data_IF_211030467507
#
_entry.id   IF_211030467507
#
_cell.length_a   1.000
_cell.length_b   1.000
_cell.length_c   1.000
_cell.angle_alpha   90.00
_cell.angle_beta   90.00
_cell.angle_gamma   90.00
#
_symmetry.space_group_name_H-M   'P 1'
#
loop_
_entity.id
_entity.type
_entity.pdbx_description
1 polymer ?
#
# COMPACT_ATOMS: atom_id res chain seq x y z
N UNK A 1 31.07 -36.73 -2.86
CA UNK A 1 30.73 -35.57 -3.05
C UNK A 1 29.20 -35.27 -2.93
N UNK A 2 28.48 -34.52 -2.38
CA UNK A 2 26.99 -34.25 -2.34
C UNK A 2 26.83 -33.74 -3.99
N UNK A 3 25.84 -34.61 -4.89
CA UNK A 3 26.14 -33.24 -6.16
C UNK A 3 25.02 -32.60 -5.60
N UNK A 4 25.05 -31.23 -6.63
CA UNK A 4 24.54 -29.81 -6.56
C UNK A 4 22.83 -30.22 -6.54
N UNK A 5 22.74 -30.97 -7.07
CA UNK A 5 20.98 -31.53 -6.97
C UNK A 5 20.48 -31.86 -5.38
N UNK A 6 21.20 -32.56 -4.78
CA UNK A 6 21.42 -33.27 -3.37
C UNK A 6 21.57 -31.96 -2.22
N UNK A 7 22.23 -31.25 -2.59
CA UNK A 7 22.48 -30.17 -2.19
C UNK A 7 21.38 -29.14 -1.99
N UNK A 8 20.15 -28.85 -3.18
CA UNK A 8 19.79 -27.81 -3.57
C UNK A 8 18.42 -28.64 -2.80
N UNK A 9 18.33 -29.63 -2.98
CA UNK A 9 16.83 -30.61 -2.57
C UNK A 9 16.77 -30.41 -1.27
N UNK A 10 18.01 -30.56 -0.41
CA UNK A 10 18.15 -30.31 1.00
C UNK A 10 17.62 -28.94 1.36
N UNK A 11 17.94 -27.86 0.86
CA UNK A 11 18.30 -26.43 0.85
C UNK A 11 16.81 -26.21 0.98
N UNK A 12 15.76 -26.88 0.23
CA UNK A 12 14.52 -26.40 -0.30
C UNK A 12 13.61 -26.78 0.90
N UNK A 13 13.83 -28.21 1.03
CA UNK A 13 13.43 -28.69 2.15
C UNK A 13 13.97 -28.12 3.72
N UNK A 14 14.78 -27.87 3.98
CA UNK A 14 15.31 -27.35 4.88
C UNK A 14 14.72 -25.63 5.04
N UNK A 15 14.63 -25.18 4.14
CA UNK A 15 13.93 -23.65 4.25
C UNK A 15 12.52 -23.59 4.30
N UNK A 16 11.95 -25.31 3.58
CA UNK A 16 10.44 -25.98 3.97
C UNK A 16 10.27 -25.61 5.72
N UNK A 17 10.91 -26.57 5.86
CA UNK A 17 10.72 -26.83 7.67
C UNK A 17 11.09 -25.81 8.40
N UNK A 18 12.17 -24.73 8.28
CA UNK A 18 12.78 -23.93 9.02
C UNK A 18 11.24 -22.88 8.88
N UNK A 19 10.69 -22.85 7.65
CA UNK A 19 9.52 -21.84 7.37
C UNK A 19 8.38 -22.36 8.31
N UNK A 20 8.13 -23.53 8.44
CA UNK A 20 7.00 -24.45 9.29
C UNK A 20 6.96 -24.32 10.47
N UNK A 21 8.85 -24.71 11.20
CA UNK A 21 9.01 -24.41 12.45
C UNK A 21 9.19 -23.35 13.16
N UNK A 22 8.99 -22.18 12.66
CA UNK A 22 8.51 -21.12 13.31
C UNK A 22 6.91 -19.67 12.49
N UNK A 23 6.17 -21.10 11.98
CA UNK A 23 5.04 -20.34 11.61
C UNK A 23 4.48 -19.50 12.18
N UNK A 24 4.51 -19.90 13.24
CA UNK A 24 3.73 -19.02 14.65
C UNK A 24 4.22 -18.02 14.97
N UNK A 25 5.44 -17.56 14.83
CA UNK A 25 6.30 -16.81 15.23
C UNK A 25 6.34 -15.60 14.15
N UNK A 26 5.93 -15.72 12.61
CA UNK A 26 5.88 -15.31 11.39
C UNK A 26 4.93 -13.98 11.69
N UNK A 27 5.10 -13.17 11.39
CA UNK A 27 3.97 -11.86 11.41
C UNK A 27 3.28 -11.83 10.23
N UNK A 28 2.35 -11.19 9.88
CA UNK A 28 1.44 -11.15 9.11
C UNK A 28 2.52 -10.05 7.08
N UNK A 29 3.29 -9.50 7.73
CA UNK A 29 4.30 -9.01 6.26
C UNK A 29 5.17 -10.20 6.19
N UNK A 30 5.82 -10.94 7.20
CA UNK A 30 6.79 -11.72 6.89
C UNK A 30 6.09 -13.23 5.74
N UNK A 31 4.69 -13.75 6.57
CA UNK A 31 3.92 -14.41 5.97
C UNK A 31 3.68 -13.84 4.22
N UNK A 32 3.43 -12.45 4.16
CA UNK A 32 3.11 -12.28 2.81
C UNK A 32 4.36 -11.98 1.75
N UNK A 33 5.27 -11.86 2.50
CA UNK A 33 6.34 -11.72 1.53
C UNK A 33 6.60 -13.34 1.08
N UNK A 34 6.44 -14.29 2.06
CA UNK A 34 7.22 -15.60 1.79
C UNK A 34 5.79 -15.94 1.07
N UNK A 35 4.60 -15.74 0.49
CA UNK A 35 3.51 -16.33 0.01
C UNK A 35 4.21 -15.68 -1.36
N UNK A 36 4.68 -14.36 -1.59
CA UNK A 36 5.09 -13.51 -2.48
C UNK A 36 6.25 -14.35 -3.25
N UNK A 37 7.35 -14.70 -2.46
CA UNK A 37 8.20 -14.90 -3.01
C UNK A 37 8.20 -16.43 -3.53
N UNK A 38 7.57 -17.61 -3.33
CA UNK A 38 7.24 -18.80 -3.86
C UNK A 38 6.47 -18.55 -4.71
N UNK A 39 5.10 -18.07 -4.87
CA UNK A 39 4.74 -17.56 -5.93
C UNK A 39 5.08 -17.11 -6.76
N UNK A 40 5.87 -15.94 -7.13
CA UNK A 40 6.84 -15.64 -8.22
C UNK A 40 7.89 -16.99 -8.95
N UNK A 41 8.05 -18.10 -8.17
CA UNK A 41 8.74 -19.51 -8.55
C UNK A 41 7.53 -20.13 -9.21
N UNK A 42 6.52 -19.68 -9.39
CA UNK A 42 5.50 -20.58 -10.29
C UNK A 42 5.45 -20.23 -11.70
N UNK A 43 4.63 -21.31 -12.59
CA UNK A 43 4.16 -20.89 -13.84
C UNK A 43 2.92 -20.57 -13.60
N UNK A 44 2.15 -19.88 -13.99
CA UNK A 44 0.30 -18.91 -14.23
C UNK A 44 -0.52 -20.48 -14.13
N UNK A 45 -0.68 -21.29 -14.62
CA UNK A 45 -1.11 -22.78 -13.97
C UNK A 45 -0.93 -22.99 -12.77
N UNK A 46 0.30 -23.59 -12.02
CA UNK A 46 0.21 -23.80 -10.76
C UNK A 46 -0.04 -23.05 -9.86
N UNK A 47 0.50 -21.61 -10.21
CA UNK A 47 0.07 -20.44 -9.45
C UNK A 47 -1.26 -20.47 -8.93
N UNK A 48 -2.08 -20.56 -10.16
CA UNK A 48 -3.76 -20.18 -9.86
C UNK A 48 -3.91 -21.91 -9.42
N UNK A 49 -3.36 -22.64 -9.45
CA UNK A 49 -4.25 -23.62 -8.63
C UNK A 49 -3.34 -23.84 -6.80
N UNK A 50 -2.11 -23.41 -6.93
CA UNK A 50 -1.96 -23.35 -5.29
C UNK A 50 -2.48 -21.80 -4.35
N UNK A 51 -3.00 -21.10 -5.44
CA UNK A 51 -3.04 -19.34 -4.60
C UNK A 51 -4.82 -19.68 -5.03
N UNK A 52 -5.60 -20.95 -4.99
CA UNK A 52 -7.03 -20.84 -4.66
C UNK A 52 -7.19 -20.81 -3.53
N UNK A 53 -7.79 -19.68 -3.10
CA UNK A 53 -8.24 -19.00 -2.33
C UNK A 53 -7.13 -17.98 -1.34
N UNK A 54 -6.38 -17.87 -1.70
CA UNK A 54 -5.25 -16.90 -1.22
C UNK A 54 -5.67 -15.42 -1.45
N UNK A 55 -4.88 -14.13 -0.89
CA UNK A 55 -5.35 -12.90 -1.16
C UNK A 55 -4.86 -12.07 0.40
N UNK A 56 -3.78 -11.05 -0.36
CA UNK A 56 -3.15 -10.63 0.27
C UNK A 56 -3.77 -9.85 1.69
N UNK A 57 -5.00 -9.84 1.48
CA UNK A 57 -6.22 -9.17 2.61
C UNK A 57 -6.29 -10.16 3.51
N UNK A 58 -6.12 -10.91 3.46
CA UNK A 58 -6.11 -12.05 4.55
C UNK A 58 -5.80 -11.82 5.72
N UNK A 59 -6.26 -12.22 6.98
CA UNK A 59 -5.93 -11.85 7.86
C UNK A 59 -4.68 -12.48 8.69
N UNK A 60 -3.73 -11.90 9.68
CA UNK A 60 -2.64 -13.04 9.80
C UNK A 60 -2.79 -14.69 10.36
N UNK A 61 -4.02 -14.93 11.20
CA UNK A 61 -4.09 -16.19 11.31
C UNK A 61 -4.87 -17.32 9.58
N UNK A 62 -5.37 -16.47 9.04
CA UNK A 62 -5.73 -17.06 7.40
C UNK A 62 -4.57 -17.18 6.86
N UNK A 63 -3.71 -16.10 6.54
CA UNK A 63 -2.49 -16.23 5.95
C UNK A 63 -1.27 -17.38 6.72
N UNK A 64 -1.46 -17.57 8.04
CA UNK A 64 -0.76 -18.64 8.48
C UNK A 64 -1.46 -20.31 8.09
N UNK A 65 -2.64 -20.05 8.40
CA UNK A 65 -3.29 -21.32 7.74
C UNK A 65 -3.34 -22.00 6.52
N UNK A 66 -3.22 -20.98 5.57
CA UNK A 66 -2.55 -21.26 4.25
C UNK A 66 -1.88 -21.45 4.11
N UNK A 67 -0.28 -21.01 4.69
CA UNK A 67 0.73 -21.20 4.75
C UNK A 67 1.53 -22.58 4.95
N UNK A 68 0.48 -22.85 6.11
CA UNK A 68 0.65 -24.52 6.61
C UNK A 68 0.35 -25.92 5.47
N UNK A 69 -0.09 -25.25 4.37
CA UNK A 69 -0.70 -26.30 3.42
C UNK A 69 0.18 -25.68 1.74
N UNK A 70 0.34 -24.26 1.56
CA UNK A 70 0.68 -23.52 0.46
C UNK A 70 2.79 -24.25 0.49
N UNK A 71 3.04 -24.19 1.57
CA UNK A 71 4.80 -23.95 2.09
C UNK A 71 5.09 -25.75 1.69
N UNK A 72 4.60 -26.65 2.59
CA UNK A 72 4.80 -28.44 1.88
C UNK A 72 4.97 -28.71 0.41
N UNK A 73 3.14 -28.02 -0.32
CA UNK A 73 3.32 -28.34 -1.65
C UNK A 73 3.92 -27.33 -2.80
N UNK A 74 4.67 -26.04 -2.11
CA UNK A 74 5.49 -25.44 -2.62
C UNK A 74 6.75 -26.12 -2.85
N UNK A 75 6.89 -26.79 -1.58
CA UNK A 75 8.66 -27.30 -1.83
C UNK A 75 8.81 -28.98 -2.64
N UNK A 76 7.19 -29.77 -2.26
CA UNK A 76 7.35 -30.71 -3.30
C UNK A 76 7.51 -30.48 -4.68
N UNK A 77 6.99 -29.26 -5.34
CA UNK A 77 7.03 -28.87 -6.34
C UNK A 77 8.49 -28.61 -6.99
N UNK A 78 9.18 -27.71 -6.12
CA UNK A 78 10.52 -26.77 -6.36
C UNK A 78 11.16 -27.99 -6.66
N UNK A 79 11.30 -29.02 -5.58
CA UNK A 79 12.08 -30.30 -5.38
C UNK A 79 11.62 -31.12 -6.76
N UNK A 80 10.64 -31.20 -7.23
CA UNK A 80 10.55 -32.00 -8.77
C UNK A 80 10.67 -30.93 -9.73
N UNK A 81 10.88 -29.97 -9.68
CA UNK A 81 11.04 -29.02 -10.65
C UNK A 81 12.90 -29.05 -10.84
N UNK A 82 13.53 -29.07 -9.86
CA UNK A 82 15.16 -29.43 -9.66
C UNK A 82 15.53 -30.50 -10.46
N UNK A 83 14.22 -31.55 -10.15
CA UNK A 83 14.78 -33.39 -10.62
C UNK A 83 15.06 -33.18 -12.02
N UNK A 84 13.65 -32.59 -12.46
CA UNK A 84 13.23 -32.64 -13.80
C UNK A 84 14.93 -31.70 -14.74
N UNK A 85 14.82 -30.00 -14.27
CA UNK A 85 15.78 -29.63 -14.74
C UNK A 85 17.33 -30.21 -15.00
N UNK A 86 17.60 -30.67 -13.73
CA UNK A 86 18.94 -31.32 -14.12
C UNK A 86 18.97 -32.93 -14.16
N UNK A 87 17.86 -33.25 -14.71
CA UNK A 87 17.91 -35.48 -14.91
C UNK A 87 19.06 -35.47 -15.86
N UNK A 88 19.20 -34.41 -17.37
CA UNK A 88 20.22 -34.63 -17.76
C UNK A 88 21.44 -34.25 -17.18
N UNK A 89 21.78 -33.62 -16.20
CA UNK A 89 22.87 -32.97 -15.60
C UNK A 89 23.07 -31.80 -15.30
N UNK A 90 23.26 -31.35 -14.60
CA UNK A 90 23.83 -30.41 -13.72
C UNK A 90 24.33 -29.02 -14.81
N UNK A 91 23.42 -28.55 -15.28
CA UNK A 91 23.64 -27.62 -16.25
C UNK A 91 22.75 -26.32 -15.90
N UNK A 92 23.10 -24.86 -16.04
CA UNK A 92 22.58 -23.76 -15.80
C UNK A 92 22.71 -22.70 -16.41
N UNK A 93 22.31 -23.08 -18.00
CA UNK A 93 21.57 -21.98 -18.72
C UNK A 93 20.04 -22.58 -18.82
N UNK A 94 19.12 -21.26 -19.43
CA UNK A 94 18.14 -21.84 -19.91
C UNK A 94 17.83 -22.48 -20.85
N UNK A 95 17.30 -24.06 -21.16
CA UNK A 95 16.21 -24.55 -20.23
C UNK A 95 16.36 -25.11 -18.99
N UNK A 96 17.42 -24.97 -18.76
CA UNK A 96 17.86 -25.98 -17.42
C UNK A 96 17.64 -25.57 -15.64
N UNK A 97 17.83 -24.13 -15.79
CA UNK A 97 17.19 -23.04 -14.53
C UNK A 97 16.14 -23.44 -14.08
N UNK A 98 15.91 -23.90 -13.24
CA UNK A 98 14.70 -23.58 -12.14
C UNK A 98 14.95 -22.58 -11.53
N UNK A 99 13.43 -22.06 -11.46
CA UNK A 99 12.76 -20.72 -11.34
C UNK A 99 13.31 -19.95 -10.07
N UNK A 100 13.66 -21.12 -8.86
CA UNK A 100 14.83 -20.46 -7.64
C UNK A 100 15.93 -19.91 -8.03
N UNK A 101 16.36 -20.66 -9.12
CA UNK A 101 18.15 -20.64 -9.03
C UNK A 101 17.76 -18.87 -10.02
N UNK A 102 16.81 -18.96 -10.75
CA UNK A 102 16.44 -17.66 -11.24
C UNK A 102 16.55 -16.27 -10.23
N UNK A 103 15.74 -16.66 -9.32
CA UNK A 103 15.32 -16.20 -8.05
C UNK A 103 16.64 -15.62 -7.43
N UNK A 104 17.41 -16.64 -7.13
CA UNK A 104 18.93 -16.82 -6.36
C UNK A 104 19.92 -16.21 -7.18
N UNK A 105 20.03 -15.71 -8.62
CA UNK A 105 21.05 -15.19 -9.26
C UNK A 105 21.11 -13.50 -9.24
N UNK A 106 22.04 -13.26 -9.24
CA UNK A 106 22.89 -11.38 -9.52
C UNK A 106 22.04 -11.08 -11.05
N UNK A 107 21.79 -10.16 -11.34
CA UNK A 107 21.12 -9.29 -12.19
C UNK A 107 22.45 -9.59 -13.36
N UNK A 108 23.82 -8.94 -13.20
CA UNK A 108 24.87 -9.15 -13.98
C UNK A 108 25.14 -10.75 -14.39
N UNK A 109 24.18 -11.45 -13.35
CA UNK A 109 25.23 -13.20 -13.78
C UNK A 109 23.76 -13.37 -14.78
N UNK A 110 22.55 -13.69 -14.04
CA UNK A 110 21.40 -13.77 -15.20
C UNK A 110 21.07 -13.21 -16.12
N UNK A 111 21.46 -11.71 -16.70
CA UNK A 111 20.88 -11.22 -17.85
C UNK A 111 21.98 -11.85 -19.49
N UNK A 112 23.40 -11.81 -18.81
CA UNK A 112 23.80 -12.71 -20.18
C UNK A 112 23.33 -14.12 -20.51
N UNK A 113 23.14 -14.71 -19.65
CA UNK A 113 22.12 -16.26 -20.01
C UNK A 113 20.96 -16.15 -20.36
N UNK A 114 20.35 -15.18 -19.95
CA UNK A 114 18.54 -14.97 -20.86
C UNK A 114 19.47 -14.46 -22.43
N UNK A 115 20.04 -13.47 -22.42
CA UNK A 115 20.30 -13.00 -23.65
C UNK A 115 21.05 -14.26 -25.16
N UNK A 116 21.96 -15.06 -24.32
CA UNK A 116 22.40 -16.58 -25.09
C UNK A 116 21.09 -16.97 -25.45
N UNK A 117 20.31 -17.32 -24.50
CA UNK A 117 19.42 -18.58 -24.72
C UNK A 117 18.01 -17.86 -24.80
N UNK A 118 17.59 -16.90 -25.41
CA UNK A 118 16.54 -15.80 -25.43
C UNK A 118 15.39 -16.89 -25.76
N UNK A 119 15.47 -17.72 -26.91
CA UNK A 119 14.42 -18.23 -27.33
C UNK A 119 13.74 -19.54 -26.04
N UNK A 120 14.45 -19.92 -25.65
CA UNK A 120 14.33 -21.35 -24.23
C UNK A 120 13.67 -20.46 -23.24
N UNK A 121 13.82 -18.99 -23.17
CA UNK A 121 13.36 -18.54 -21.75
C UNK A 121 11.42 -18.07 -22.27
N UNK A 122 10.80 -18.13 -21.11
CA UNK A 122 9.49 -18.33 -21.13
C UNK A 122 8.62 -17.00 -21.76
N UNK A 123 7.80 -16.97 -21.99
CA UNK A 123 7.16 -15.56 -21.78
C UNK A 123 6.89 -15.02 -20.33
N UNK A 124 6.32 -15.36 -19.67
CA UNK A 124 6.62 -15.04 -17.96
C UNK A 124 7.56 -15.01 -17.56
N UNK A 125 8.95 -15.73 -17.80
CA UNK A 125 10.41 -15.28 -17.21
C UNK A 125 10.80 -14.24 -17.37
N UNK A 126 10.09 -13.85 -19.04
CA UNK A 126 10.85 -12.44 -19.32
C UNK A 126 10.16 -11.45 -19.01
N UNK A 127 9.03 -11.44 -19.18
CA UNK A 127 8.12 -10.47 -17.91
C UNK A 127 8.57 -10.24 -16.89
N UNK A 128 8.61 -11.02 -15.75
CA UNK A 128 9.93 -11.73 -14.99
C UNK A 128 10.88 -10.39 -14.55
N UNK A 129 11.64 -10.94 -15.60
CA UNK A 129 12.58 -10.09 -15.36
C UNK A 129 13.00 -8.88 -16.03
N UNK A 130 12.12 -8.31 -17.14
CA UNK A 130 11.51 -6.98 -17.59
C UNK A 130 11.10 -6.20 -16.28
N UNK A 131 10.28 -6.90 -15.37
CA UNK A 131 9.91 -5.87 -14.42
C UNK A 131 11.02 -5.74 -13.24
N UNK A 132 11.71 -6.58 -12.92
CA UNK A 132 13.00 -6.46 -12.81
C UNK A 132 14.11 -5.32 -12.65
N UNK A 133 14.29 -5.29 -13.91
CA UNK A 133 14.84 -4.54 -15.22
C UNK A 133 14.39 -3.27 -14.86
N UNK A 134 12.89 -2.65 -14.64
CA UNK A 134 12.27 -1.94 -14.38
C UNK A 134 12.54 -0.90 -12.75
N UNK A 135 13.08 -1.49 -12.24
CA UNK A 135 13.11 -1.82 -10.62
C UNK A 135 15.20 -1.72 -10.17
N UNK A 136 15.81 -1.56 -11.06
CA UNK A 136 17.56 -1.51 -11.18
C UNK A 136 17.52 -0.17 -10.39
N UNK A 137 17.13 0.66 -9.51
CA UNK A 137 17.25 1.50 -8.88
C UNK A 137 18.78 2.36 -8.87
N UNK A 138 19.45 1.42 -7.92
CA UNK A 138 21.03 1.63 -7.73
C UNK A 138 22.28 1.11 -8.02
N UNK A 139 23.20 1.29 -8.34
CA UNK A 139 24.40 0.46 -8.75
C UNK A 139 24.59 -1.06 -8.41
N UNK A 140 24.66 -1.08 -7.02
CA UNK A 140 25.31 -2.19 -6.25
C UNK A 140 24.06 -3.27 -6.12
N UNK A 141 22.39 -3.54 -6.87
CA UNK A 141 21.40 -4.12 -7.08
C UNK A 141 21.99 -5.27 -8.50
N UNK A 142 22.91 -4.91 -9.30
CA UNK A 142 23.35 -4.85 -10.51
C UNK A 142 24.08 -7.08 -10.25
N UNK A 143 24.70 -6.51 -8.34
CA UNK A 143 25.84 -7.43 -8.42
C UNK A 143 24.93 -8.08 -6.53
N UNK A 144 23.78 -7.37 -6.78
CA UNK A 144 23.14 -8.48 -5.23
C UNK A 144 22.12 -9.25 -5.39
N UNK A 145 22.33 -10.56 -5.12
CA UNK A 145 21.58 -11.60 -5.47
C UNK A 145 20.03 -11.12 -4.81
N UNK A 146 20.13 -10.45 -3.66
CA UNK A 146 18.30 -10.51 -3.20
C UNK A 146 18.18 -9.20 -3.07
N UNK A 147 17.96 -8.60 -4.41
CA UNK A 147 17.13 -7.81 -5.42
C UNK A 147 16.15 -8.80 -5.91
N UNK A 148 16.59 -10.08 -6.45
CA UNK A 148 15.01 -10.64 -6.90
C UNK A 148 14.01 -10.78 -5.65
N UNK A 149 14.50 -11.13 -4.69
CA UNK A 149 13.69 -11.14 -3.45
C UNK A 149 13.05 -9.78 -2.63
N UNK A 150 13.81 -8.63 -3.07
CA UNK A 150 13.54 -7.59 -2.21
C UNK A 150 12.51 -6.81 -3.09
N UNK A 151 12.47 -7.10 -4.65
CA UNK A 151 11.45 -6.28 -5.82
C UNK A 151 10.40 -6.52 -5.66
N UNK A 152 9.80 -7.84 -4.62
CA UNK A 152 8.31 -8.78 -4.28
C UNK A 152 7.96 -7.80 -3.05
N UNK A 153 8.76 -7.15 -2.57
CA UNK A 153 8.10 -6.37 -1.28
C UNK A 153 7.15 -4.92 -1.93
N UNK A 154 7.82 -4.43 -3.53
CA UNK A 154 6.73 -3.58 -3.88
C UNK A 154 5.96 -3.74 -5.02
N UNK A 155 4.24 -2.96 -4.65
CA UNK A 155 3.26 -3.54 -4.95
C UNK A 155 3.76 -3.05 -6.88
N UNK A 156 4.68 -2.24 -6.95
CA UNK A 156 4.76 -1.34 -8.87
C UNK A 156 5.46 -2.72 -8.96
N UNK A 157 5.98 -4.06 -8.66
CA UNK A 157 6.18 -5.21 -9.06
C UNK A 157 5.31 -5.59 -9.80
N UNK A 158 4.39 -5.79 -9.38
CA UNK A 158 3.03 -6.84 -9.64
C UNK A 158 2.27 -5.91 -10.49
N UNK A 159 2.32 -5.19 -10.30
CA UNK A 159 1.71 -3.53 -11.82
C UNK A 159 2.54 -4.10 -12.75
N UNK A 160 3.83 -3.95 -12.73
CA UNK A 160 4.14 -4.25 -14.01
C UNK A 160 4.02 -5.53 -14.61
N UNK A 161 4.70 -6.76 -13.87
CA UNK A 161 3.73 -7.95 -14.56
C UNK A 161 2.39 -7.93 -15.23
N UNK A 162 1.57 -7.34 -14.39
CA UNK A 162 -0.15 -7.09 -14.95
C UNK A 162 -0.35 -6.61 -16.62
N UNK A 163 0.56 -5.34 -16.38
CA UNK A 163 0.82 -4.13 -17.61
C UNK A 163 1.69 -5.58 -19.07
N UNK A 164 3.03 -6.41 -18.60
CA UNK A 164 3.48 -6.93 -19.58
C UNK A 164 2.54 -8.51 -19.75
N UNK A 165 1.39 -8.35 -19.02
CA UNK A 165 0.89 -9.78 -19.44
C UNK A 165 0.39 -9.78 -21.07
N UNK A 166 -0.29 -8.18 -21.34
CA UNK A 166 -0.90 -7.85 -22.53
C UNK A 166 0.26 -7.20 -23.62
N UNK A 167 1.40 -7.81 -23.24
CA UNK A 167 2.37 -7.36 -24.36
C UNK A 167 2.83 -8.78 -24.70
N UNK A 168 2.66 -8.63 -26.83
CA UNK A 168 3.15 -9.72 -27.27
C UNK A 168 4.68 -10.40 -26.91
N UNK A 169 4.35 -11.63 -27.58
CA UNK A 169 5.81 -12.34 -26.57
C UNK A 169 7.09 -11.94 -27.74
N UNK A 170 6.90 -11.04 -29.39
CA UNK A 170 7.56 -11.06 -29.94
C UNK A 170 7.89 -9.50 -29.67
N UNK A 171 7.38 -8.98 -28.91
CA UNK A 171 7.41 -7.66 -28.32
C UNK A 171 8.21 -7.39 -27.15
N UNK A 172 7.85 -8.42 -26.24
CA UNK A 172 9.07 -8.88 -24.89
C UNK A 172 10.46 -9.47 -25.32
N UNK A 173 10.26 -10.01 -26.13
CA UNK A 173 11.98 -11.11 -27.24
C UNK A 173 13.03 -9.68 -27.14
N UNK A 174 11.80 -8.32 -28.22
CA UNK A 174 12.77 -7.39 -28.60
C UNK A 174 12.95 -6.53 -27.53
N UNK A 175 12.46 -6.11 -26.23
CA UNK A 175 12.45 -5.36 -25.18
C UNK A 175 13.80 -6.21 -24.47
N UNK A 176 13.97 -7.48 -24.36
CA UNK A 176 15.12 -8.32 -23.81
C UNK A 176 16.29 -7.79 -24.48
N UNK A 177 16.62 -7.81 -25.35
CA UNK A 177 18.09 -8.04 -26.58
C UNK A 177 18.04 -6.01 -26.00
N UNK A 178 17.17 -5.70 -25.98
CA UNK A 178 17.70 -4.12 -25.64
C UNK A 178 18.44 -4.17 -24.09
N UNK A 179 17.23 -4.40 -23.15
CA UNK A 179 17.96 -4.44 -21.84
C UNK A 179 19.10 -5.00 -21.54
N UNK A 180 19.88 -6.59 -22.12
CA UNK A 180 20.70 -6.95 -21.96
C UNK A 180 22.12 -6.64 -22.54
N UNK A 181 21.76 -5.41 -23.09
CA UNK A 181 22.12 -4.56 -23.97
C UNK A 181 22.67 -3.52 -23.12
N UNK A 182 21.62 -3.02 -22.05
CA UNK A 182 22.27 -1.96 -21.20
C UNK A 182 22.59 -2.16 -19.82
N UNK A 183 21.76 -3.62 -19.18
CA UNK A 183 22.68 -4.18 -18.06
C UNK A 183 24.28 -4.39 -18.54
N UNK A 184 24.48 -4.73 -19.62
CA UNK A 184 25.87 -5.13 -19.91
C UNK A 184 27.01 -4.01 -20.16
N UNK A 185 26.46 -2.38 -20.64
CA UNK A 185 27.00 -1.29 -20.62
C UNK A 185 27.27 -1.20 -18.96
N UNK A 186 26.15 -0.95 -18.18
CA UNK A 186 25.93 -0.54 -17.24
C UNK A 186 26.86 -1.82 -16.42
N UNK A 187 27.24 -2.98 -16.37
CA UNK A 187 27.97 -3.59 -15.42
C UNK A 187 29.68 -3.00 -16.06
N UNK A 188 29.78 -3.26 -16.95
CA UNK A 188 31.46 -2.50 -17.70
C UNK A 188 31.64 -0.92 -17.19
N UNK A 189 30.80 -0.15 -17.34
CA UNK A 189 30.38 1.23 -16.42
C UNK A 189 31.95 1.03 -15.77
N UNK A 190 32.80 2.47 -15.26
CA UNK A 190 33.90 2.58 -14.73
C UNK A 190 33.44 3.11 -13.52
N UNK A 191 32.64 4.08 -13.45
CA UNK A 191 32.00 5.11 -12.43
C UNK A 191 30.53 4.74 -12.27
N UNK A 192 30.23 5.00 -10.85
CA UNK A 192 28.73 5.41 -10.21
C UNK A 192 28.08 6.20 -11.27
N UNK A 193 28.81 7.08 -11.59
CA UNK A 193 27.51 8.43 -12.11
C UNK A 193 26.98 7.56 -12.93
N UNK A 194 28.12 6.94 -13.71
CA UNK A 194 27.58 6.45 -15.54
C UNK A 194 26.91 5.09 -15.59
N UNK A 195 26.98 4.64 -14.32
CA UNK A 195 26.22 3.20 -14.10
C UNK A 195 24.93 3.98 -13.78
N UNK A 196 24.47 4.61 -12.81
CA UNK A 196 23.15 5.06 -12.32
C UNK A 196 22.51 6.05 -13.62
N UNK A 197 23.41 6.97 -14.80
CA UNK A 197 22.49 7.30 -15.97
C UNK A 197 22.53 5.87 -16.38
N UNK A 198 22.83 4.72 -16.91
CA UNK A 198 22.69 3.89 -17.38
C UNK A 198 21.52 3.28 -17.04
N UNK A 199 21.55 2.78 -15.92
CA UNK A 199 20.33 2.19 -14.86
C UNK A 199 19.12 3.05 -15.07
N UNK A 200 18.91 4.41 -15.19
CA UNK A 200 17.80 5.19 -15.82
C UNK A 200 17.13 5.16 -17.15
N UNK A 201 18.26 4.69 -18.31
CA UNK A 201 17.61 4.58 -19.31
C UNK A 201 17.54 3.27 -19.37
N UNK A 202 17.37 2.14 -18.69
CA UNK A 202 17.22 0.86 -18.37
C UNK A 202 15.92 1.05 -17.61
N UNK A 203 15.64 1.58 -17.22
CA UNK A 203 14.82 1.22 -16.29
C UNK A 203 13.26 2.37 -16.96
N UNK A 204 13.83 3.10 -17.46
CA UNK A 204 13.01 4.59 -18.78
C UNK A 204 12.61 3.18 -19.89
N UNK A 205 13.42 2.64 -20.69
CA UNK A 205 12.92 1.42 -21.64
C UNK A 205 12.70 0.40 -21.00
N UNK A 206 12.60 -0.38 -19.82
CA UNK A 206 11.46 -1.54 -19.06
C UNK A 206 10.15 -1.03 -18.79
N UNK A 207 10.43 0.47 -18.35
CA UNK A 207 9.00 1.01 -17.61
C UNK A 207 8.06 1.21 -19.33
N UNK A 208 8.78 1.94 -20.29
CA UNK A 208 8.21 1.93 -21.44
C UNK A 208 7.55 0.81 -22.71
N UNK A 209 7.91 -0.67 -22.18
CA UNK A 209 7.54 -2.21 -22.44
C UNK A 209 6.05 -2.12 -21.74
N UNK A 210 6.33 -2.00 -20.77
CA UNK A 210 5.09 -2.34 -19.81
C UNK A 210 4.06 -0.69 -20.08
N UNK A 211 3.97 -0.08 -21.00
CA UNK A 211 3.51 0.66 -20.61
C UNK A 211 3.35 1.94 -19.25
N UNK A 212 4.50 1.84 -18.55
CA UNK A 212 4.75 2.93 -17.51
C UNK A 212 3.84 4.53 -18.06
N UNK A 213 3.08 5.36 -17.58
CA UNK A 213 3.18 6.33 -17.83
C UNK A 213 4.06 7.43 -17.13
N UNK A 214 5.13 6.81 -16.62
CA UNK A 214 6.06 7.69 -15.92
C UNK A 214 8.04 7.17 -15.55
N UNK A 215 8.69 7.73 -15.22
CA UNK A 215 10.00 7.12 -14.31
C UNK A 215 9.13 5.91 -12.79
N UNK A 216 9.53 4.22 -13.20
CA UNK A 216 9.30 3.62 -12.17
C UNK A 216 9.61 3.98 -10.98
N UNK A 217 10.87 5.12 -10.61
CA UNK A 217 11.37 5.27 -9.28
C UNK A 217 10.10 6.45 -8.58
N UNK A 218 9.55 6.74 -9.69
CA UNK A 218 7.99 7.99 -9.13
C UNK A 218 6.53 7.03 -8.42
N UNK A 219 7.08 5.66 -8.86
CA UNK A 219 5.76 4.80 -8.37
C UNK A 219 6.03 4.09 -7.47
N UNK A 220 7.13 3.51 -7.19
CA UNK A 220 7.42 2.87 -6.22
C UNK A 220 6.72 2.09 -5.21
N UNK A 221 6.12 3.19 -4.39
CA UNK A 221 5.22 3.16 -2.97
C UNK A 221 5.80 2.54 -2.25
N UNK A 222 5.37 2.23 -1.11
CA UNK A 222 5.97 1.85 0.43
C UNK A 222 5.59 0.35 0.15
N UNK A 223 7.53 0.06 1.08
CA UNK A 223 7.74 -1.46 1.06
C UNK A 223 6.59 -2.24 1.86
N UNK A 224 5.71 -4.02 1.11
CA UNK A 224 5.15 -4.07 2.18
C UNK A 224 3.49 -3.74 1.77
N UNK A 225 3.41 -3.17 0.68
CA UNK A 225 2.16 -2.72 0.39
C UNK A 225 0.96 -3.59 0.04
N UNK A 226 -0.09 -3.91 0.38
CA UNK A 226 -0.82 -4.39 -0.43
C UNK A 226 -1.54 -4.80 -2.03
N UNK A 227 -1.26 -5.75 -2.75
CA UNK A 227 -1.78 -6.09 -4.06
C UNK A 227 -2.62 -6.96 -3.92
N UNK A 228 -3.80 -6.27 -4.65
CA UNK A 228 -4.50 -5.30 -5.19
C UNK A 228 -4.07 -3.93 -3.90
N UNK A 229 -4.49 -2.51 -4.21
CA UNK A 229 -4.02 -1.90 -3.25
C UNK A 229 -5.32 -1.45 -2.57
N UNK A 230 -6.44 -1.77 -3.65
CA UNK A 230 -8.05 -1.52 -3.05
C UNK A 230 -8.14 -3.24 -2.35
N UNK A 231 -8.57 -2.68 -1.13
CA UNK A 231 -9.31 -4.39 -0.44
C UNK A 231 -10.61 -4.28 -1.26
N UNK A 232 -10.16 -5.42 -1.70
CA UNK A 232 -11.66 -6.66 -2.40
C UNK A 232 -12.77 -6.14 -1.23
N UNK A 233 -13.93 -5.82 -1.60
CA UNK A 233 -15.32 -5.45 -0.63
C UNK A 233 -15.72 -6.58 0.05
N UNK A 234 -15.74 -8.01 0.28
CA UNK A 234 -15.86 -9.33 0.14
C UNK A 234 -15.29 -9.77 1.57
N UNK A 235 -13.27 -9.21 1.28
CA UNK A 235 -12.72 -8.97 2.49
C UNK A 235 -12.93 -7.92 3.74
N UNK A 236 -13.04 -6.62 3.22
CA UNK A 236 -13.43 -5.26 4.32
C UNK A 236 -14.40 -5.91 4.99
N UNK A 237 -16.33 -6.14 4.40
CA UNK A 237 -16.95 -6.18 5.40
C UNK A 237 -16.41 -7.67 6.40
N UNK A 238 -16.16 -8.55 5.85
CA UNK A 238 -15.77 -10.15 6.62
C UNK A 238 -15.03 -9.12 7.83
N UNK A 239 -13.50 -8.89 7.54
CA UNK A 239 -12.97 -8.39 8.67
C UNK A 239 -13.61 -7.40 9.56
N UNK A 240 -14.16 -6.75 9.60
CA UNK A 240 -15.19 -5.72 10.07
C UNK A 240 -15.71 -6.93 11.27
N UNK A 241 -16.63 -7.59 10.31
CA UNK A 241 -17.23 -8.47 11.02
C UNK A 241 -16.75 -9.10 12.16
N UNK A 242 -15.74 -10.02 11.39
CA UNK A 242 -14.72 -10.52 12.85
C UNK A 242 -14.42 -9.78 14.07
N UNK A 243 -13.80 -8.61 13.59
CA UNK A 243 -13.35 -7.64 14.88
C UNK A 243 -14.00 -7.56 15.69
N UNK A 244 -15.81 -6.77 14.86
CA UNK A 244 -16.55 -6.29 15.71
C UNK A 244 -16.82 -7.41 17.42
N UNK A 245 -17.05 -9.06 16.73
CA UNK A 245 -17.37 -9.93 17.25
C UNK A 245 -16.60 -10.05 18.77
N UNK A 246 -14.96 -9.61 18.39
CA UNK A 246 -14.15 -9.88 19.68
C UNK A 246 -14.52 -8.83 20.29
N UNK A 247 -14.84 -7.41 20.52
CA UNK A 247 -14.57 -6.16 20.73
C UNK A 247 -15.44 -6.09 22.07
N UNK A 248 -14.92 -5.53 23.18
CA UNK A 248 -15.40 -5.13 23.74
C UNK A 248 -16.70 -3.92 24.33
N UNK A 249 -17.62 -3.95 24.73
CA UNK A 249 -18.93 -2.16 24.55
C UNK A 249 -17.95 -1.18 24.40
N UNK A 250 -16.72 -1.19 25.43
CA UNK A 250 -15.98 0.14 25.41
C UNK A 250 -15.22 -0.09 24.12
N UNK A 251 -14.99 -0.84 23.40
CA UNK A 251 -13.73 -0.49 22.00
C UNK A 251 -14.85 -0.83 21.00
N UNK A 252 -16.01 -1.50 21.13
CA UNK A 252 -17.24 -0.79 20.05
C UNK A 252 -17.82 0.07 19.87
N UNK A 253 -18.29 0.96 21.13
CA UNK A 253 -18.12 2.64 21.65
C UNK A 253 -17.50 3.16 20.31
N UNK A 254 -15.50 2.96 21.11
CA UNK A 254 -15.47 3.92 20.03
C UNK A 254 -15.07 3.53 18.71
N UNK A 255 -15.20 2.11 18.11
CA UNK A 255 -15.53 2.02 16.93
C UNK A 255 -16.36 2.63 15.95
N UNK A 256 -17.82 2.76 16.77
CA UNK A 256 -18.52 3.47 16.63
C UNK A 256 -18.34 5.06 16.34
N UNK A 257 -17.91 5.22 17.38
CA UNK A 257 -17.27 7.19 16.88
C UNK A 257 -16.73 7.14 15.31
N UNK A 258 -15.75 6.44 15.34
CA UNK A 258 -14.99 6.51 14.31
C UNK A 258 -15.49 6.45 13.34
N UNK A 259 -16.51 5.13 12.83
CA UNK A 259 -17.41 5.54 11.92
C UNK A 259 -18.43 6.87 11.78
N UNK A 260 -19.11 6.86 12.83
CA UNK A 260 -19.49 7.98 12.67
C UNK A 260 -19.04 9.30 12.42
N UNK A 261 -18.08 9.56 12.42
CA UNK A 261 -16.91 10.95 11.99
C UNK A 261 -16.65 10.25 10.89
N UNK A 262 -16.92 9.84 10.09
CA UNK A 262 -16.98 9.45 8.63
C UNK A 262 -18.23 9.97 7.73
N UNK A 263 -19.20 10.37 8.29
CA UNK A 263 -20.46 10.37 7.67
C UNK A 263 -20.56 12.45 8.02
N UNK A 264 -21.59 12.50 6.64
CA UNK A 264 -22.37 13.73 6.42
C UNK A 264 -23.39 13.81 7.41
N UNK A 265 -24.33 14.91 7.45
CA UNK A 265 -25.48 14.76 8.46
C UNK A 265 -26.33 13.95 7.82
N UNK A 266 -26.29 14.00 6.24
CA UNK A 266 -27.54 13.52 5.55
C UNK A 266 -27.32 11.96 5.48
N UNK A 267 -25.58 11.40 5.75
CA UNK A 267 -25.66 10.26 5.40
C UNK A 267 -25.93 9.49 6.78
N UNK A 268 -25.66 10.29 8.02
CA UNK A 268 -26.10 10.25 9.38
C UNK A 268 -27.12 9.67 9.29
N UNK A 269 -28.59 10.68 9.31
CA UNK A 269 -29.85 10.84 9.11
C UNK A 269 -30.43 9.73 8.71
N UNK A 270 -29.79 9.68 7.30
CA UNK A 270 -29.86 8.17 6.54
C UNK A 270 -29.70 6.82 7.14
N UNK A 271 -28.46 6.35 7.20
CA UNK A 271 -27.92 5.23 7.54
C UNK A 271 -27.81 4.85 9.55
N UNK A 272 -27.91 6.42 10.45
CA UNK A 272 -27.46 5.98 11.71
C UNK A 272 -29.35 6.39 12.74
N UNK A 273 -30.48 7.01 11.92
CA UNK A 273 -31.81 7.73 12.03
C UNK A 273 -32.58 6.00 12.54
N UNK A 274 -32.48 5.23 11.85
CA UNK A 274 -32.95 3.92 11.84
C UNK A 274 -32.26 3.32 13.26
N UNK A 275 -31.37 3.38 14.22
CA UNK A 275 -30.99 2.94 14.98
C UNK A 275 -31.62 4.37 16.07
N UNK A 276 -31.55 5.50 16.00
CA UNK A 276 -31.75 6.58 17.50
C UNK A 276 -33.54 6.24 17.46
N UNK A 277 -34.65 5.98 16.02
CA UNK A 277 -35.53 5.46 17.00
C UNK A 277 -35.55 4.48 17.58
N UNK A 278 -34.43 3.50 17.48
CA UNK A 278 -34.55 1.97 18.57
C UNK A 278 -34.26 2.55 19.91
N UNK A 279 -33.01 3.14 20.34
CA UNK A 279 -32.12 3.56 21.49
C UNK A 279 -32.07 5.03 21.51
N UNK A 280 -32.35 5.91 22.48
CA UNK A 280 -32.12 6.89 22.50
C UNK A 280 -31.05 7.51 23.06
N UNK A 281 -30.13 6.84 23.03
CA UNK A 281 -28.22 7.38 22.83
C UNK A 281 -27.69 6.45 22.05
N UNK A 282 -26.51 6.79 21.24
CA UNK A 282 -25.63 5.86 20.90
C UNK A 282 -24.74 4.88 22.27
N UNK A 283 -24.83 6.13 23.55
CA UNK A 283 -24.11 5.45 24.84
C UNK A 283 -24.97 4.38 25.37
N UNK A 284 -26.26 4.01 24.90
CA UNK A 284 -26.96 3.51 25.54
C UNK A 284 -27.28 1.86 24.59
N UNK A 285 -26.85 2.11 23.08
CA UNK A 285 -26.97 0.77 22.39
C UNK A 285 -26.42 -0.39 23.19
N UNK A 286 -26.81 -1.43 22.48
CA UNK A 286 -26.16 -2.77 23.44
C UNK A 286 -24.81 -3.32 22.28
N UNK A 287 -24.31 -4.05 23.03
CA UNK A 287 -22.96 -4.78 21.95
C UNK A 287 -23.58 -4.87 20.21
N UNK A 288 -24.84 -5.33 20.41
CA UNK A 288 -25.48 -6.09 19.31
C UNK A 288 -25.74 -5.23 18.32
N UNK A 289 -26.20 -4.23 18.51
CA UNK A 289 -27.07 -2.71 18.02
C UNK A 289 -25.60 -2.13 17.98
N UNK A 290 -24.48 -1.96 18.63
CA UNK A 290 -23.58 -1.04 17.91
C UNK A 290 -22.89 -1.69 16.86
N UNK A 291 -22.38 -3.18 16.87
CA UNK A 291 -22.17 -4.05 15.42
C UNK A 291 -22.93 -3.99 14.28
N UNK A 292 -24.05 -4.01 14.31
CA UNK A 292 -25.40 -3.75 13.53
C UNK A 292 -25.11 -2.43 12.78
N UNK A 293 -25.12 -1.34 13.95
CA UNK A 293 -24.79 0.22 13.22
C UNK A 293 -23.59 0.02 12.92
N UNK A 294 -22.28 -0.22 13.05
CA UNK A 294 -20.95 -0.18 12.71
C UNK A 294 -20.63 -1.02 11.02
N UNK A 295 -21.59 -2.24 10.49
CA UNK A 295 -21.44 -2.93 9.66
C UNK A 295 -22.75 -2.14 8.90
N UNK A 296 -23.54 -1.82 9.08
CA UNK A 296 -24.74 -0.94 8.45
C UNK A 296 -23.75 0.73 7.25
N UNK A 297 -22.70 1.04 8.55
CA UNK A 297 -22.18 2.26 7.79
C UNK A 297 -21.20 1.67 6.62
N UNK A 298 -20.50 0.70 7.05
CA UNK A 298 -19.26 0.29 6.80
C UNK A 298 -19.76 -0.45 5.18
N UNK A 299 -20.75 -1.23 5.25
CA UNK A 299 -21.65 -1.34 3.89
C UNK A 299 -22.12 -0.28 2.88
N UNK A 300 -22.15 0.80 3.08
CA UNK A 300 -22.75 1.95 2.93
C UNK A 300 -21.61 2.78 2.35
N UNK A 301 -20.19 2.90 2.70
CA UNK A 301 -19.27 3.54 2.91
C UNK A 301 -17.64 2.93 2.95
N UNK A 302 -17.22 3.23 1.68
CA UNK A 302 -15.49 2.88 1.53
C UNK A 302 -14.60 4.82 1.75
N UNK A 303 -14.28 4.50 3.30
CA UNK A 303 -13.79 5.36 3.93
C UNK A 303 -13.33 5.15 5.06
N UNK A 304 -11.67 5.94 5.68
CA UNK A 304 -11.33 5.72 6.44
C UNK A 304 -10.59 7.14 6.88
N UNK A 305 -10.44 7.00 8.32
CA UNK A 305 -10.48 8.09 9.25
C UNK A 305 -9.18 9.05 8.58
N UNK A 306 -8.33 8.29 7.54
CA UNK A 306 -6.85 9.36 7.37
C UNK A 306 -7.28 9.35 6.02
N UNK A 307 -8.12 8.85 5.20
CA UNK A 307 -8.56 9.37 4.16
C UNK A 307 -8.33 10.65 3.71
N UNK A 308 -8.74 11.56 4.88
CA UNK A 308 -8.70 13.43 4.40
C UNK A 308 -6.83 13.95 4.49
N UNK A 309 -6.08 13.45 4.73
CA UNK A 309 -5.09 13.50 4.29
C UNK A 309 -4.21 12.83 3.69
N UNK A 310 -4.23 11.37 3.40
CA UNK A 310 -3.97 10.48 2.11
C UNK A 310 -4.55 10.80 1.52
N UNK A 311 -5.58 11.36 0.54
CA UNK A 311 -6.14 11.81 -0.25
C UNK A 311 -5.09 12.79 -1.37
N UNK A 312 -4.10 13.86 -0.45
CA UNK A 312 -3.59 14.77 -1.24
C UNK A 312 -2.19 13.61 -2.27
N UNK A 313 -1.71 12.34 -0.99
CA UNK A 313 -0.77 12.01 -1.59
C UNK A 313 -0.59 10.31 -2.42
N UNK A 314 -2.31 9.71 -2.34
CA UNK A 314 -2.22 8.72 -2.97
C UNK A 314 -3.07 8.85 -3.61
N UNK A 315 -4.18 9.73 -3.83
CA UNK A 315 -5.79 9.69 -4.89
C UNK A 315 -6.88 9.14 -3.96
N UNK A 316 -6.63 8.37 -2.54
CA UNK A 316 -7.72 7.99 -1.99
C UNK A 316 -8.78 9.59 -1.09
N UNK A 317 -9.37 9.50 -1.92
CA UNK A 317 -10.42 10.35 -2.06
C UNK A 317 -11.21 10.42 -0.49
N UNK A 318 -11.93 11.04 0.29
CA UNK A 318 -12.83 11.32 1.28
C UNK A 318 -13.76 10.94 1.28
N UNK A 319 -14.59 11.25 0.28
CA UNK A 319 -15.88 11.11 0.04
C UNK A 319 -16.66 10.59 -1.01
N UNK A 320 -15.93 10.88 -2.74
CA UNK A 320 -15.71 10.33 -3.82
C UNK A 320 -14.65 8.74 -3.86
N UNK A 321 -15.28 8.20 -5.37
CA UNK A 321 -14.54 7.39 -5.71
C UNK A 321 -13.05 7.35 -5.73
N UNK A 322 -12.02 6.60 -4.99
CA UNK A 322 -10.39 6.53 -5.29
C UNK A 322 -10.16 7.19 -6.90
N UNK A 323 -8.89 7.69 -7.20
CA UNK A 323 -8.51 7.43 -8.33
C UNK A 323 -7.19 6.64 -8.45
N UNK A 324 -6.91 5.47 -9.15
CA UNK A 324 -6.14 4.68 -9.02
C UNK A 324 -4.81 5.30 -8.93
N UNK A 325 -3.73 4.30 -8.50
CA UNK A 325 -3.31 5.45 -7.69
C UNK A 325 -1.73 5.35 -8.77
N UNK A 326 -2.00 5.09 -9.80
CA UNK A 326 -0.31 5.65 -10.95
C UNK A 326 -1.04 6.71 -11.86
N UNK A 327 -2.60 6.10 -11.96
CA UNK A 327 -3.29 7.85 -12.30
C UNK A 327 -2.96 9.18 -11.79
N UNK A 328 -3.28 8.85 -10.27
CA UNK A 328 -2.83 9.99 -8.96
C UNK A 328 -1.85 10.92 -8.97
N UNK A 329 -0.70 9.75 -9.41
CA UNK A 329 0.80 10.10 -8.98
C UNK A 329 1.16 11.07 -10.32
N UNK A 330 0.78 10.71 -11.73
CA UNK A 330 1.13 11.42 -12.70
C UNK A 330 -0.34 12.57 -13.49
N UNK A 331 -1.06 12.40 -12.42
CA UNK A 331 -2.13 13.82 -13.15
C UNK A 331 -1.37 14.86 -12.72
N UNK A 332 -1.75 15.86 -13.52
CA UNK A 332 -1.01 17.63 -13.40
C UNK A 332 -1.71 17.83 -12.23
N UNK A 333 -0.93 19.02 -11.35
CA UNK A 333 -1.30 19.65 -10.35
C UNK A 333 -2.86 20.16 -10.58
N UNK A 334 -3.31 20.66 -11.48
CA UNK A 334 -4.68 21.40 -11.77
C UNK A 334 -5.73 20.70 -12.06
N UNK A 335 -5.68 19.12 -12.51
CA UNK A 335 -6.43 18.54 -12.27
C UNK A 335 -6.67 17.65 -11.19
N UNK A 336 -5.55 17.45 -10.67
CA UNK A 336 -5.53 16.90 -8.90
C UNK A 336 -6.52 17.27 -8.40
N UNK A 337 -6.30 19.23 -8.11
CA UNK A 337 -7.34 19.93 -7.76
C UNK A 337 -8.98 19.67 -8.34
N UNK A 338 -9.03 19.73 -9.31
CA UNK A 338 -10.03 19.83 -10.09
C UNK A 338 -11.05 18.64 -9.03
N UNK A 339 -10.19 17.46 -9.46
CA UNK A 339 -10.89 16.16 -8.38
C UNK A 339 -10.85 16.54 -6.74
N UNK A 340 -9.81 16.80 -5.88
CA UNK A 340 -9.89 17.35 -4.83
C UNK A 340 -11.22 18.59 -4.55
N UNK A 341 -11.17 19.17 -5.78
CA UNK A 341 -12.34 19.89 -5.20
C UNK A 341 -13.96 19.62 -5.76
N UNK A 342 -13.98 18.14 -6.68
CA UNK A 342 -15.20 17.83 -6.36
C UNK A 342 -15.49 17.07 -5.40
N UNK A 343 -14.55 16.44 -4.59
CA UNK A 343 -14.46 15.58 -3.56
C UNK A 343 -15.22 16.28 -2.21
N UNK A 344 -14.68 17.89 -2.51
CA UNK A 344 -15.14 18.61 -1.05
C UNK A 344 -16.83 19.01 -1.21
N UNK A 345 -16.79 19.44 -2.80
CA UNK A 345 -18.11 19.64 -3.26
C UNK A 345 -19.07 18.50 -2.37
N UNK A 346 -18.63 17.03 -1.86
CA UNK A 346 -19.55 16.80 -1.08
C UNK A 346 -19.61 16.49 -0.06
N UNK A 347 -18.94 17.01 0.39
CA UNK A 347 -18.69 17.34 2.13
C UNK A 347 -19.24 18.15 2.55
N UNK A 348 -19.95 17.77 3.98
CA UNK A 348 -20.62 19.17 4.61
C UNK A 348 -20.09 20.26 5.61
N UNK A 349 -20.32 20.80 5.79
CA UNK A 349 -19.51 22.08 6.93
C UNK A 349 -19.08 20.81 7.96
N UNK A 350 -19.63 20.52 8.74
CA UNK A 350 -19.66 19.39 9.92
C UNK A 350 -18.13 18.23 10.03
N UNK A 351 -18.04 17.81 8.68
CA UNK A 351 -17.08 17.08 8.47
C UNK A 351 -15.77 18.03 8.05
N UNK A 352 -15.71 19.20 7.40
CA UNK A 352 -14.78 20.30 7.41
C UNK A 352 -14.45 20.94 8.41
N UNK A 353 -15.23 20.86 9.37
CA UNK A 353 -14.75 21.48 10.75
C UNK A 353 -13.93 20.45 11.20
N UNK A 354 -14.59 19.15 11.58
CA UNK A 354 -13.68 17.98 12.04
C UNK A 354 -12.23 17.76 11.17
N UNK A 355 -12.25 17.68 9.86
CA UNK A 355 -10.96 18.03 9.68
C UNK A 355 -10.14 19.21 9.53
N UNK A 356 -10.49 19.98 9.43
CA UNK A 356 -9.31 20.97 9.79
C UNK A 356 -9.50 21.09 11.81
N UNK A 357 -10.25 20.63 12.32
CA UNK A 357 -9.63 20.84 13.77
C UNK A 357 -8.39 19.71 13.72
N UNK A 358 -8.47 18.66 13.14
CA UNK A 358 -7.45 17.53 13.03
C UNK A 358 -5.81 18.36 13.06
N UNK A 359 -5.94 19.47 11.81
CA UNK A 359 -4.80 19.77 11.87
C UNK A 359 -4.41 20.93 12.67
N UNK A 360 -5.49 21.14 13.65
CA UNK A 360 -5.17 21.99 14.93
C UNK A 360 -4.50 21.44 16.22
N UNK A 361 -4.97 19.90 16.04
CA UNK A 361 -5.01 19.10 16.99
C UNK A 361 -3.19 18.21 16.91
N UNK A 362 -2.79 18.25 15.17
CA UNK A 362 -1.86 17.23 14.85
C UNK A 362 -0.59 18.49 15.18
N UNK A 363 0.63 17.84 15.56
CA UNK A 363 1.95 18.77 15.36
C UNK A 363 2.52 18.36 14.46
N UNK A 364 2.63 17.60 13.91
CA UNK A 364 3.28 17.40 12.44
C UNK A 364 2.33 17.10 10.87
N UNK A 365 2.27 16.36 9.98
CA UNK A 365 1.78 16.00 9.15
C UNK A 365 1.67 14.40 9.45
N UNK A 366 2.37 13.67 9.85
CA UNK A 366 2.83 12.18 9.87
C UNK A 366 1.81 11.79 11.24
N UNK A 367 1.26 13.10 12.00
CA UNK A 367 0.32 12.76 13.41
C UNK A 367 -1.03 12.47 12.56
N UNK A 368 -1.42 13.46 11.38
CA UNK A 368 -2.63 13.27 10.86
C UNK A 368 -2.60 11.90 10.03
N UNK A 369 -1.16 11.10 9.49
CA UNK A 369 -1.59 10.07 9.09
C UNK A 369 -1.63 8.54 9.38
N UNK A 370 -1.41 9.23 10.87
CA UNK A 370 -1.20 7.94 12.25
C UNK A 370 -2.94 7.75 12.86
N UNK A 371 -3.38 6.55 12.31
CA UNK A 371 -4.80 6.14 12.21
C UNK A 371 -5.04 6.56 13.67
N UNK A 372 -4.11 5.81 14.59
CA UNK A 372 -4.16 5.66 16.03
C UNK A 372 -4.41 6.96 16.69
N UNK A 373 -3.63 7.63 16.48
CA UNK A 373 -3.75 8.96 16.92
C UNK A 373 -4.97 9.57 16.45
N UNK A 374 -5.27 10.10 15.72
CA UNK A 374 -6.72 10.38 15.15
C UNK A 374 -7.65 9.64 15.46
N UNK A 375 -7.70 8.21 16.04
CA UNK A 375 -9.11 7.64 16.93
C UNK A 375 -8.96 8.19 18.26
N UNK A 376 -7.43 9.12 18.79
CA UNK A 376 -7.43 9.01 20.01
C UNK A 376 -8.29 10.28 20.03
N UNK A 377 -8.11 11.12 19.24
CA UNK A 377 -8.61 12.53 18.90
C UNK A 377 -10.40 12.78 19.35
N UNK A 378 -10.71 11.29 19.19
CA UNK A 378 -12.75 11.61 18.86
C UNK A 378 -13.04 11.44 20.47
N UNK A 379 -11.95 11.03 21.48
CA UNK A 379 -12.25 11.33 22.91
C UNK A 379 -11.91 12.15 23.53
N UNK A 380 -11.01 13.19 23.05
CA UNK A 380 -10.74 14.41 23.28
C UNK A 380 -11.63 15.44 23.39
N UNK A 381 -11.87 15.83 24.79
CA UNK A 381 -12.97 17.15 25.32
C UNK A 381 -12.46 18.47 24.21
N UNK A 382 -11.54 18.92 23.92
CA UNK A 382 -10.95 19.97 23.24
C UNK A 382 -11.41 19.65 21.59
N UNK A 383 -10.89 18.61 21.44
CA UNK A 383 -11.38 18.53 20.00
C UNK A 383 -12.73 18.55 19.55
N UNK A 384 -13.45 17.92 20.53
CA UNK A 384 -15.07 17.86 20.19
C UNK A 384 -15.69 19.45 20.23
N UNK A 385 -15.01 20.51 20.75
CA UNK A 385 -15.11 21.65 21.27
C UNK A 385 -14.88 22.32 20.36
N UNK A 386 -13.43 22.49 19.73
CA UNK A 386 -12.98 23.32 18.81
C UNK A 386 -13.49 22.83 17.07
N UNK A 387 -13.73 21.47 17.03
CA UNK A 387 -14.37 21.42 15.86
C UNK A 387 -16.19 21.76 15.57
N UNK A 388 -16.34 22.01 16.80
CA UNK A 388 -17.86 22.74 17.11
C UNK A 388 -17.72 23.65 16.80
N UNK A 389 -16.70 24.63 17.09
CA UNK A 389 -16.34 26.32 17.31
C UNK A 389 -16.48 26.82 16.12
N UNK A 390 -15.72 26.12 15.26
CA UNK A 390 -15.18 26.00 13.42
C UNK A 390 -16.20 25.99 13.44
N UNK A 391 -17.12 25.02 13.55
CA UNK A 391 -18.48 24.34 12.77
C UNK A 391 -19.18 26.04 13.16
N UNK A 392 -20.04 26.22 14.19
CA UNK A 392 -20.43 27.89 14.79
C UNK A 392 -19.81 29.02 13.94
N UNK A 393 -18.70 29.48 14.03
CA UNK A 393 -18.00 30.36 13.41
C UNK A 393 -18.18 30.53 12.11
N UNK A 394 -17.76 29.35 11.38
CA UNK A 394 -17.49 29.22 9.68
C UNK A 394 -18.67 28.50 9.24
N UNK A 395 -19.64 27.71 9.83
CA UNK A 395 -20.46 26.87 9.12
C UNK A 395 -21.62 27.83 9.14
N UNK A 396 -21.76 28.68 10.02
CA UNK A 396 -23.57 28.74 10.34
C UNK A 396 -23.90 29.81 9.19
N UNK A 397 -23.37 30.56 8.94
CA UNK A 397 -23.31 31.76 7.45
C UNK A 397 -23.62 31.40 5.95
N UNK A 398 -24.30 31.57 5.40
CA UNK A 398 -24.25 31.50 4.01
C UNK A 398 -23.93 29.90 3.44
N UNK A 399 -24.81 29.33 3.82
CA UNK A 399 -24.47 27.72 3.74
C UNK A 399 -23.11 27.01 3.69
N UNK A 400 -22.49 27.83 4.70
CA UNK A 400 -20.80 27.37 5.32
C UNK A 400 -19.74 28.08 4.34
N UNK A 401 -20.17 28.80 3.28
CA UNK A 401 -19.08 29.62 2.70
C UNK A 401 -17.68 29.53 2.56
N UNK A 402 -18.21 30.32 4.17
CA UNK A 402 -16.99 30.70 5.19
C UNK A 402 -15.99 29.38 5.15
N UNK A 403 -16.59 28.83 5.56
CA UNK A 403 -15.38 26.79 5.42
C UNK A 403 -15.31 26.47 4.44
N UNK A 404 -16.11 26.43 3.69
CA UNK A 404 -16.23 25.94 2.04
C UNK A 404 -14.26 26.66 1.40
N UNK A 405 -14.38 28.34 1.58
CA UNK A 405 -13.50 28.92 1.25
C UNK A 405 -12.02 28.24 1.88
N UNK A 406 -11.86 28.26 3.22
CA UNK A 406 -10.83 27.91 4.08
C UNK A 406 -10.55 26.81 3.89
N UNK A 407 -11.38 25.62 3.75
CA UNK A 407 -11.23 24.40 3.20
C UNK A 407 -10.40 24.30 1.82
N UNK A 408 -10.68 25.17 0.57
CA UNK A 408 -10.54 25.13 -0.42
C UNK A 408 -8.84 25.37 -0.63
N UNK A 409 -8.68 26.35 0.32
CA UNK A 409 -7.02 26.95 0.63
C UNK A 409 -6.12 25.87 1.06
N UNK A 410 -6.79 25.42 1.99
CA UNK A 410 -6.34 24.28 2.58
C UNK A 410 -5.94 22.97 1.76
N UNK A 411 -6.91 22.59 1.26
CA UNK A 411 -6.68 21.77 0.08
C UNK A 411 -5.49 21.93 -0.62
N UNK A 412 -5.50 23.23 -1.91
CA UNK A 412 -4.92 23.50 -2.17
C UNK A 412 -3.56 23.98 -1.45
N UNK A 413 -3.16 24.17 -0.28
CA UNK A 413 -2.04 23.84 0.55
C UNK A 413 -1.10 23.00 0.37
N UNK A 414 -2.21 21.87 0.90
CA UNK A 414 -2.13 20.43 0.94
C UNK A 414 -1.45 19.50 -0.10
N UNK A 415 -2.27 20.16 -1.36
CA UNK A 415 -2.25 19.62 -2.70
C UNK A 415 -0.28 19.84 -3.00
N UNK A 416 -0.04 21.08 -2.70
CA UNK A 416 1.20 21.67 -3.05
C UNK A 416 2.35 20.72 -1.97
N UNK A 417 2.08 20.66 -0.26
CA UNK A 417 2.76 20.06 0.34
C UNK A 417 3.18 18.68 -0.13
N UNK A 418 2.11 18.01 -0.51
CA UNK A 418 2.37 16.56 -1.08
C UNK A 418 3.66 16.54 -1.89
N UNK A 419 3.82 17.39 -2.57
CA UNK A 419 4.76 17.75 -4.34
C UNK A 419 6.21 17.65 -2.76
N UNK A 420 5.78 18.45 -1.85
CA UNK A 420 7.45 19.08 -1.15
C UNK A 420 7.97 17.92 -0.51
N UNK A 421 9.56 18.51 0.00
CA UNK A 421 10.23 17.19 0.88
C UNK A 421 10.68 18.31 2.10
N UNK A 422 11.26 17.46 2.93
CA UNK A 422 12.16 17.80 4.35
C UNK A 422 11.78 19.12 4.97
N UNK A 423 12.50 20.14 5.04
CA UNK A 423 12.23 21.00 5.83
C UNK A 423 10.77 22.12 5.14
N UNK A 424 10.48 21.81 3.72
CA UNK A 424 9.97 22.70 2.71
C UNK A 424 8.37 22.10 3.20
N UNK A 425 8.28 21.39 3.52
CA UNK A 425 6.86 20.45 3.07
C UNK A 425 6.33 20.56 4.81
N UNK A 426 7.59 20.63 5.81
CA UNK A 426 6.98 20.92 7.41
C UNK A 426 6.98 22.52 7.53
N UNK A 427 7.18 23.09 7.24
CA UNK A 427 7.27 25.17 6.67
C UNK A 427 5.84 25.33 6.30
N UNK A 428 5.42 23.96 5.23
CA UNK A 428 4.49 24.66 4.50
C UNK A 428 3.12 23.91 5.61
N UNK A 429 3.37 22.58 6.28
CA UNK A 429 2.42 22.09 6.92
C UNK A 429 2.15 23.37 7.99
N UNK A 430 3.19 23.99 8.74
CA UNK A 430 3.23 25.04 9.89
C UNK A 430 2.35 26.14 9.20
N UNK A 431 2.20 26.53 8.30
CA UNK A 431 1.44 27.58 7.47
C UNK A 431 0.22 26.93 7.43
N UNK A 432 -0.32 25.50 6.67
CA UNK A 432 -1.70 25.76 7.09
C UNK A 432 -1.66 25.44 8.61
N UNK A 433 -1.45 25.22 9.51
CA UNK A 433 -2.04 25.04 10.74
C UNK A 433 -2.25 26.73 11.59
N UNK A 434 -1.01 27.38 11.12
CA UNK A 434 -1.82 28.52 11.49
C UNK A 434 -2.74 29.69 10.89
N UNK A 435 -2.81 29.37 9.50
CA UNK A 435 -4.29 29.87 8.85
C UNK A 435 -5.14 29.40 9.20
N UNK A 436 -5.27 28.36 9.49
CA UNK A 436 -6.47 27.81 10.47
C UNK A 436 -6.83 28.35 11.49
N UNK A 437 -6.27 28.51 12.27
CA UNK A 437 -6.14 29.03 13.64
C UNK A 437 -6.22 30.29 13.40
N UNK A 438 -5.75 31.38 12.52
CA UNK A 438 -6.06 32.61 12.34
C UNK A 438 -7.80 32.93 11.91
N UNK A 439 -7.92 32.12 10.56
CA UNK A 439 -9.26 32.22 10.36
C UNK A 439 -10.48 31.75 11.28
N UNK A 440 -9.79 30.57 12.25
CA UNK A 440 -11.35 30.47 13.05
C UNK A 440 -10.98 31.11 14.46
N UNK A 441 -10.00 31.76 14.85
CA UNK A 441 -9.54 32.38 16.14
C UNK A 441 -9.10 31.03 17.23
N UNK A 442 -8.76 29.66 16.48
CA UNK A 442 -8.69 28.87 17.83
C UNK A 442 -7.18 28.81 17.48
N UNK A 443 -6.96 28.12 19.07
CA UNK A 443 -4.96 28.09 19.51
C UNK A 443 -4.58 26.57 18.90
N UNK A 444 -3.48 26.56 17.95
CA UNK A 444 -2.60 25.19 17.56
C UNK A 444 -2.71 24.64 19.17
N UNK A 445 -3.15 23.32 19.01
CA UNK A 445 -2.45 22.55 20.28
C UNK A 445 -1.60 21.87 19.93
N UNK A 446 -0.99 21.35 21.30
CA UNK A 446 0.18 20.30 21.77
C UNK A 446 -0.48 19.34 22.62
N UNK A 447 -0.60 18.24 21.60
CA UNK A 447 -0.95 17.00 22.68
C UNK A 447 -0.01 16.64 23.67
N UNK A 448 1.28 16.68 23.81
CA UNK A 448 2.32 16.40 24.70
C UNK A 448 2.39 17.38 25.83
N UNK A 449 2.21 18.52 25.90
CA UNK A 449 2.47 19.26 27.15
C UNK A 449 1.39 18.46 28.36
N UNK A 450 0.70 17.60 28.23
CA UNK A 450 -0.87 17.54 29.72
C UNK A 450 -0.37 16.46 30.76
N UNK A 451 1.28 15.89 30.55
CA UNK A 451 1.32 15.09 31.65
C UNK A 451 1.96 15.89 33.15
N UNK A 452 2.27 17.03 33.34
CA UNK A 452 3.07 17.47 34.72
C UNK A 452 2.19 18.17 35.10
N UNK A 453 1.42 17.80 35.67
CA UNK A 453 -0.05 18.51 36.64
C UNK A 453 -0.67 17.89 37.70
N UNK A 454 0.50 17.49 38.42
CA UNK A 454 -0.03 16.40 39.41
C UNK A 454 1.27 16.06 40.45
N UNK A 455 1.74 17.26 41.18
CA UNK A 455 2.34 17.17 42.39
C UNK A 455 2.15 18.32 43.55
N UNK A 456 1.13 17.37 44.47
CA UNK A 456 0.90 18.04 45.78
C UNK A 456 1.62 19.30 46.02
N UNK A 457 1.07 20.32 46.46
CA UNK A 457 1.46 20.90 47.91
C UNK A 457 -0.14 21.22 49.14
#
# INVERSE_FOLDING_TARGET
MKSYVELVRRRLEDRGDNILGKLDELMEPQLRFTMRLFGDCLDEETRGKMFSGYSEHMSELELRDFARNFVPAYTEYAVAELEEKKRDGERHEPPYLTQEEYQEMAVREKWPRIADRLVDVTPLQLRREIARAAMLFRPYMLSDPAFNEGVLEFSLYYDLLGRLRSVSEARLRDAAKGIALQIAKAVAATSTEETEALLRELRTLAGAVAGLPAEPEDLLGPPMEKHPREIPPEYRLRELKNTLATMSLKDLRLSALVHLDLLTAEETRRIVGPFFSKYPSFYEMPSKGLRELIVAIAEGLDRAINYFIERYGTGRMAMTKPVEYLVWKLMPEEERVGHLRRDNGVMDAAMMARHLARFLHAEGEQALSDAGRQIALLTDARFVADHGEILTRLGAEGEGERIKKLYDLVTLSCTRMAGQRGEEREATYHAIRKKIADATGLPERNPEKTGEGGKQE
#
